data_IF_258733845072
#
_entry.id   IF_258733845072
#
_cell.length_a   1.000
_cell.length_b   1.000
_cell.length_c   1.000
_cell.angle_alpha   90.00
_cell.angle_beta   90.00
_cell.angle_gamma   90.00
#
_symmetry.space_group_name_H-M   'P 1'
#
loop_
_entity.id
_entity.type
_entity.pdbx_description
1 polymer ?
#
# COMPACT_ATOMS: atom_id res chain seq x y z
N UNK A 1 21.66 -17.54 -18.37
CA UNK A 1 20.44 -17.45 -18.23
C UNK A 1 19.73 -16.38 -19.87
N UNK A 2 19.46 -16.32 -20.51
CA UNK A 2 18.19 -15.76 -21.61
C UNK A 2 17.21 -15.90 -21.47
N UNK A 3 16.77 -14.21 -20.71
CA UNK A 3 15.36 -14.04 -20.88
C UNK A 3 15.18 -14.27 -22.21
N UNK A 4 13.35 -15.20 -21.93
CA UNK A 4 13.28 -15.69 -22.86
C UNK A 4 12.62 -14.25 -23.99
N UNK A 5 12.28 -14.14 -24.80
CA UNK A 5 12.42 -12.95 -25.76
C UNK A 5 10.81 -12.98 -25.89
N UNK A 6 10.38 -13.90 -26.15
CA UNK A 6 8.79 -14.20 -26.17
C UNK A 6 7.92 -13.46 -24.60
N UNK A 7 8.69 -13.65 -23.38
CA UNK A 7 8.51 -13.46 -22.03
C UNK A 7 8.91 -12.23 -22.30
N UNK A 8 9.83 -11.34 -22.64
CA UNK A 8 10.18 -9.87 -22.63
C UNK A 8 8.59 -9.31 -23.33
N UNK A 9 8.47 -9.86 -24.68
CA UNK A 9 7.57 -9.76 -25.53
C UNK A 9 5.81 -8.92 -24.93
N UNK A 10 6.01 -9.97 -24.50
CA UNK A 10 4.32 -10.17 -23.62
C UNK A 10 4.03 -9.58 -22.61
N UNK A 11 5.21 -9.31 -21.68
CA UNK A 11 5.21 -8.42 -20.69
C UNK A 11 5.06 -6.87 -21.40
N UNK A 12 5.84 -6.40 -22.16
CA UNK A 12 6.15 -5.12 -22.98
C UNK A 12 4.24 -5.09 -23.81
N UNK A 13 4.55 -6.28 -24.65
CA UNK A 13 2.42 -6.00 -24.76
C UNK A 13 1.65 -5.62 -23.69
N UNK A 14 2.08 -6.57 -22.05
CA UNK A 14 0.82 -6.19 -21.17
C UNK A 14 1.04 -4.64 -20.66
N UNK A 15 2.23 -4.57 -20.93
CA UNK A 15 2.44 -2.96 -20.19
C UNK A 15 1.74 -1.75 -21.10
N UNK A 16 1.64 -2.03 -22.43
CA UNK A 16 1.56 -1.16 -23.59
C UNK A 16 0.21 -0.90 -23.75
N UNK A 17 -0.60 -2.28 -23.71
CA UNK A 17 -2.16 -2.57 -22.98
C UNK A 17 -2.23 -1.96 -22.12
N UNK A 18 -1.43 -1.70 -20.40
CA UNK A 18 -2.52 -1.31 -19.53
C UNK A 18 -2.41 0.28 -19.77
N UNK A 19 -1.10 0.82 -20.16
CA UNK A 19 -0.72 1.71 -20.54
C UNK A 19 -1.40 3.10 -21.38
N UNK A 20 -2.07 2.45 -22.36
CA UNK A 20 -3.34 2.71 -23.14
C UNK A 20 -4.43 2.40 -22.79
N UNK A 21 -4.78 1.55 -22.24
CA UNK A 21 -6.17 1.46 -21.70
C UNK A 21 -6.40 2.50 -20.58
N UNK A 22 -5.17 2.97 -19.34
CA UNK A 22 -5.04 3.87 -18.68
C UNK A 22 -5.41 5.40 -18.78
N UNK A 23 -6.96 5.55 -18.66
CA UNK A 23 -7.26 7.56 -18.90
C UNK A 23 -8.05 6.73 -19.96
N UNK A 24 -8.68 5.55 -20.65
CA UNK A 24 -9.85 5.06 -21.34
C UNK A 24 -11.22 5.84 -20.46
N UNK A 25 -12.05 5.73 -21.05
CA UNK A 25 -13.43 6.23 -20.72
C UNK A 25 -13.83 4.68 -20.04
N UNK A 26 -13.21 3.48 -20.84
CA UNK A 26 -13.71 2.50 -20.27
C UNK A 26 -13.10 1.42 -19.29
N UNK A 27 -11.58 2.67 -18.73
CA UNK A 27 -10.97 1.97 -17.53
C UNK A 27 -12.04 1.82 -16.16
N UNK A 28 -12.36 0.58 -15.01
CA UNK A 28 -12.89 1.25 -13.98
C UNK A 28 -12.09 1.91 -13.05
N UNK A 29 -12.62 3.20 -12.64
CA UNK A 29 -12.25 4.31 -11.71
C UNK A 29 -12.16 3.31 -10.34
N UNK A 30 -11.63 3.01 -9.38
CA UNK A 30 -12.13 2.84 -7.99
C UNK A 30 -11.52 3.94 -7.17
N UNK A 31 -12.18 4.20 -5.94
CA UNK A 31 -12.36 4.94 -4.98
C UNK A 31 -11.66 4.32 -3.96
N UNK A 32 -10.45 4.58 -3.01
CA UNK A 32 -9.90 4.30 -1.52
C UNK A 32 -11.31 4.64 -0.31
N UNK A 33 -11.78 3.60 -0.25
CA UNK A 33 -13.08 3.29 0.45
C UNK A 33 -13.21 4.89 1.41
N UNK A 34 -14.45 5.33 1.64
CA UNK A 34 -14.91 6.41 2.16
C UNK A 34 -16.27 6.46 2.44
N UNK A 35 -16.93 5.54 3.57
CA UNK A 35 -17.94 6.58 4.56
C UNK A 35 -18.78 5.51 5.75
N UNK A 36 -18.57 5.65 6.83
CA UNK A 36 -20.04 6.26 7.20
C UNK A 36 -20.05 7.48 8.63
N UNK A 37 -20.67 8.62 8.04
CA UNK A 37 -20.92 9.31 9.31
C UNK A 37 -21.09 9.07 10.75
N UNK A 38 -20.96 9.27 11.29
CA UNK A 38 -20.83 9.48 13.12
C UNK A 38 -19.60 8.49 13.48
N UNK A 39 -18.45 8.93 13.31
CA UNK A 39 -17.61 8.54 14.43
C UNK A 39 -16.46 9.27 14.55
N UNK A 40 -16.79 10.10 16.19
CA UNK A 40 -15.87 11.27 16.87
C UNK A 40 -14.53 11.28 16.18
N UNK A 41 -13.94 12.91 16.30
CA UNK A 41 -13.02 13.46 16.14
C UNK A 41 -11.74 12.74 16.91
N UNK A 42 -11.12 11.47 16.99
CA UNK A 42 -10.18 11.41 17.73
C UNK A 42 -8.86 11.03 16.31
N UNK A 43 -8.05 11.75 16.13
CA UNK A 43 -6.67 11.81 15.30
C UNK A 43 -6.62 9.67 15.74
N UNK A 44 -6.74 8.99 14.74
CA UNK A 44 -6.77 7.64 15.36
C UNK A 44 -5.60 6.45 14.29
N UNK A 45 -5.26 5.78 15.17
CA UNK A 45 -4.33 4.90 14.27
C UNK A 45 -4.64 3.83 12.92
N UNK A 46 -5.75 4.31 12.37
CA UNK A 46 -6.10 3.89 11.15
C UNK A 46 -5.66 4.59 9.86
N UNK A 47 -5.07 5.62 10.10
CA UNK A 47 -4.36 6.18 8.99
C UNK A 47 -2.64 5.33 8.94
N UNK A 48 -2.03 4.77 9.48
CA UNK A 48 -0.48 4.19 10.01
C UNK A 48 -0.82 2.36 9.93
N UNK A 49 -2.69 2.11 9.37
CA UNK A 49 -3.01 0.85 9.39
C UNK A 49 -2.88 0.30 7.92
N UNK A 50 -2.20 -0.52 7.13
CA UNK A 50 -2.16 -1.60 6.30
C UNK A 50 -3.56 -1.49 5.76
N UNK A 51 -4.71 -1.98 6.54
CA UNK A 51 -5.97 -1.74 6.20
C UNK A 51 -6.80 -0.74 5.04
N UNK A 52 -6.12 0.15 5.09
CA UNK A 52 -6.17 1.44 3.71
C UNK A 52 -5.70 0.80 2.70
N UNK A 53 -4.62 -0.17 2.26
CA UNK A 53 -4.41 -0.55 1.16
C UNK A 53 -4.56 -2.10 1.21
N UNK A 54 -5.28 -2.61 1.80
CA UNK A 54 -6.21 -4.14 1.69
C UNK A 54 -6.42 -4.36 0.24
N UNK A 55 -7.55 -3.33 0.15
CA UNK A 55 -8.08 -3.61 -1.69
C UNK A 55 -7.00 -3.26 -2.66
N UNK A 56 -5.86 -2.91 -2.35
CA UNK A 56 -4.51 -3.21 -3.73
C UNK A 56 -3.77 -4.25 -3.40
N UNK A 57 -3.67 -4.74 -2.04
CA UNK A 57 -3.15 -5.56 -1.34
C UNK A 57 -3.61 -7.05 -1.79
N UNK A 58 -5.03 -6.68 -1.42
CA UNK A 58 -5.87 -8.40 -2.19
C UNK A 58 -6.23 -9.06 -3.43
N UNK A 59 -5.58 -7.42 -4.09
CA UNK A 59 -5.55 -7.91 -5.79
C UNK A 59 -3.85 -8.09 -6.26
N UNK A 60 -2.96 -8.16 -5.45
CA UNK A 60 -1.94 -8.53 -5.31
C UNK A 60 -0.83 -9.81 -4.86
N UNK A 61 -1.97 -10.70 -4.26
CA UNK A 61 -1.71 -11.41 -3.29
C UNK A 61 -2.67 -12.66 -3.64
N UNK A 62 -2.78 -13.97 -3.71
CA UNK A 62 -3.31 -15.34 -4.09
C UNK A 62 -3.84 -15.56 -2.26
N UNK A 63 -3.00 -15.12 -1.67
CA UNK A 63 -3.89 -15.22 0.39
C UNK A 63 -4.14 -13.87 0.80
N UNK A 64 -5.46 -14.47 0.70
CA UNK A 64 -6.83 -13.45 0.91
C UNK A 64 -6.78 -13.24 2.50
N UNK A 65 -6.10 -13.52 3.07
CA UNK A 65 -5.52 -13.39 4.68
C UNK A 65 -4.62 -12.40 4.94
N UNK A 66 -3.96 -12.34 3.94
CA UNK A 66 -2.36 -11.73 3.80
C UNK A 66 -2.41 -10.17 4.75
N UNK A 67 -3.34 -9.30 4.23
CA UNK A 67 -2.95 -7.94 4.15
C UNK A 67 -4.07 -7.77 5.70
N UNK A 68 -4.80 -8.86 6.09
CA UNK A 68 -5.29 -9.00 7.59
C UNK A 68 -4.12 -9.25 8.43
N UNK A 69 -3.11 -10.21 8.05
CA UNK A 69 -1.78 -10.52 8.96
C UNK A 69 -0.91 -9.66 8.94
N UNK A 70 -0.55 -9.00 8.32
CA UNK A 70 -0.07 -7.69 8.02
C UNK A 70 -0.26 -6.58 8.80
N UNK A 71 -1.23 -6.30 9.60
CA UNK A 71 -1.70 -5.76 10.49
C UNK A 71 -1.13 -5.67 11.60
N UNK A 72 -0.97 -7.05 12.08
CA UNK A 72 -0.13 -7.06 13.04
C UNK A 72 1.17 -7.81 13.25
N UNK A 73 1.67 -7.14 12.48
CA UNK A 73 3.26 -7.87 11.88
C UNK A 73 4.33 -7.15 12.35
N UNK A 74 5.36 -7.44 12.71
CA UNK A 74 6.21 -6.75 12.57
C UNK A 74 6.22 -5.70 13.94
N UNK A 75 7.04 -4.39 13.38
CA UNK A 75 6.80 -3.29 14.31
C UNK A 75 6.14 -1.72 14.20
N UNK A 76 6.44 -2.32 12.53
CA UNK A 76 5.94 -0.77 11.66
C UNK A 76 4.64 -1.03 10.94
N UNK A 77 4.48 -2.63 10.50
CA UNK A 77 2.87 -2.77 10.15
C UNK A 77 1.87 -3.11 11.56
N UNK A 78 2.30 -3.75 12.49
CA UNK A 78 1.49 -3.70 13.46
C UNK A 78 1.06 -2.19 14.85
N UNK A 79 2.42 -1.33 14.50
CA UNK A 79 2.52 -0.66 15.58
C UNK A 79 3.24 0.96 15.06
N UNK A 80 2.70 2.22 15.82
CA UNK A 80 3.60 2.69 15.73
C UNK A 80 5.43 3.40 16.27
N UNK A 81 5.88 2.36 15.48
CA UNK A 81 7.44 2.08 15.73
C UNK A 81 8.33 3.07 15.84
N UNK A 82 8.86 3.30 16.86
CA UNK A 82 10.01 4.16 17.11
C UNK A 82 11.63 3.30 17.12
N UNK A 83 10.78 1.80 16.44
CA UNK A 83 12.24 1.18 16.55
C UNK A 83 12.78 0.57 15.55
N UNK A 84 13.53 -0.66 15.34
CA UNK A 84 14.27 -0.68 14.14
C UNK A 84 12.72 -2.04 13.15
N UNK A 85 13.36 -2.41 11.82
CA UNK A 85 12.09 -2.80 11.37
C UNK A 85 12.68 -4.67 11.54
N UNK A 86 11.94 -5.04 12.02
CA UNK A 86 12.28 -6.67 12.34
C UNK A 86 12.73 -7.44 10.99
N UNK A 87 12.48 -6.90 9.65
CA UNK A 87 12.86 -7.68 8.47
C UNK A 87 12.64 -6.75 7.13
N UNK A 88 12.65 -7.25 5.96
CA UNK A 88 12.37 -6.09 4.70
C UNK A 88 11.05 -6.23 4.81
N UNK A 89 9.97 -6.92 5.08
CA UNK A 89 8.75 -7.02 5.29
C UNK A 89 8.10 -5.57 6.13
N UNK A 90 8.60 -5.47 7.14
CA UNK A 90 8.40 -4.57 8.17
C UNK A 90 9.04 -3.44 7.79
N UNK A 91 10.06 -3.17 6.87
CA UNK A 91 10.67 -2.30 6.27
C UNK A 91 9.48 -1.96 5.58
N UNK A 92 9.31 -2.30 4.69
CA UNK A 92 7.68 -1.19 3.47
C UNK A 92 7.03 -0.67 4.47
N UNK A 93 6.82 -0.92 5.63
CA UNK A 93 5.61 -0.30 6.44
C UNK A 93 6.09 0.88 7.12
N UNK A 94 7.66 0.61 7.37
CA UNK A 94 7.93 2.22 7.64
C UNK A 94 8.01 3.05 6.64
N UNK A 95 8.84 2.62 5.29
CA UNK A 95 8.85 3.26 4.24
C UNK A 95 7.47 4.12 4.19
N UNK A 96 6.15 3.33 4.15
CA UNK A 96 4.76 3.91 4.36
C UNK A 96 4.67 4.69 4.73
N UNK A 97 4.77 4.64 6.41
CA UNK A 97 4.40 5.51 6.97
C UNK A 97 5.49 6.79 7.23
N UNK A 98 6.56 6.41 6.84
CA UNK A 98 7.80 7.56 6.65
C UNK A 98 6.45 8.75 5.74
N UNK A 99 6.41 8.40 4.76
CA UNK A 99 5.60 8.96 3.38
C UNK A 99 4.76 9.69 4.03
N UNK A 100 3.65 8.92 4.86
CA UNK A 100 2.45 9.59 4.94
C UNK A 100 2.62 10.64 6.02
N UNK A 101 3.33 10.31 7.01
CA UNK A 101 4.41 11.64 7.35
C UNK A 101 4.85 12.67 7.39
N UNK A 102 5.65 12.76 6.20
CA UNK A 102 6.10 13.86 5.31
C UNK A 102 4.75 14.29 4.25
N UNK A 103 4.13 14.19 3.74
CA UNK A 103 3.04 14.90 3.28
C UNK A 103 2.42 15.48 3.81
N UNK A 104 1.69 14.94 5.41
CA UNK A 104 1.38 15.00 6.48
C UNK A 104 2.23 17.03 7.20
N UNK A 105 3.32 16.31 6.95
CA UNK A 105 4.29 17.71 7.88
C UNK A 105 4.49 18.82 6.29
N UNK A 106 4.10 18.36 5.47
CA UNK A 106 4.08 19.26 3.69
C UNK A 106 2.50 19.86 3.64
N UNK A 107 1.62 19.81 4.62
CA UNK A 107 0.10 20.64 5.16
C UNK A 107 -0.63 19.86 3.98
N UNK A 108 -0.49 18.33 3.63
CA UNK A 108 -1.41 18.12 2.97
C UNK A 108 -2.81 17.62 4.32
N UNK A 109 -4.27 17.60 3.74
CA UNK A 109 -5.30 17.53 4.79
C UNK A 109 -5.07 16.13 4.96
N UNK A 110 -5.76 15.77 6.31
CA UNK A 110 -5.79 13.93 6.18
C UNK A 110 -7.13 13.76 5.19
N UNK A 111 -8.17 14.24 5.02
CA UNK A 111 -9.42 14.41 4.07
C UNK A 111 -8.55 13.91 2.71
N UNK A 112 -7.42 14.28 2.28
CA UNK A 112 -6.69 14.09 1.33
C UNK A 112 -6.67 12.58 0.56
N UNK A 113 -6.74 11.91 2.10
CA UNK A 113 -6.88 9.99 2.21
C UNK A 113 -7.48 9.43 1.19
N UNK A 114 -8.76 10.23 1.00
CA UNK A 114 -9.65 9.74 0.19
C UNK A 114 -9.11 9.99 -1.14
N UNK A 115 -9.09 8.95 -2.26
CA UNK A 115 -8.07 9.12 -3.52
C UNK A 115 -8.95 8.49 -4.74
N UNK A 116 -8.85 8.30 -5.87
CA UNK A 116 -9.41 7.75 -7.14
C UNK A 116 -7.82 7.20 -7.59
N UNK A 117 -7.85 5.88 -7.51
CA UNK A 117 -7.01 5.42 -8.58
C UNK A 117 -7.72 4.06 -10.06
N UNK A 118 -6.83 4.39 -11.03
CA UNK A 118 -7.29 3.14 -12.07
C UNK A 118 -6.50 1.67 -11.53
N UNK A 119 -6.99 0.47 -11.94
CA UNK A 119 -6.06 -0.52 -12.04
C UNK A 119 -6.22 -1.76 -13.47
N UNK A 120 -4.85 -1.90 -13.55
CA UNK A 120 -4.72 -3.11 -14.75
C UNK A 120 -4.72 -3.97 -14.19
N UNK A 121 -5.31 -5.00 -14.78
CA UNK A 121 -5.10 -6.86 -14.26
C UNK A 121 -4.87 -6.99 -12.56
N UNK A 122 -5.44 -6.09 -11.87
CA UNK A 122 -5.16 -5.92 -10.47
C UNK A 122 -3.64 -6.03 -10.34
N UNK A 123 -3.08 -5.38 -11.20
CA UNK A 123 -1.24 -5.72 -10.93
C UNK A 123 -0.49 -3.94 -10.98
N UNK A 124 -1.49 -3.56 -12.14
CA UNK A 124 -0.71 -1.96 -12.64
C UNK A 124 -2.00 -1.40 -11.74
N UNK A 125 -0.96 -0.03 -10.59
CA UNK A 125 -2.09 0.86 -10.36
C UNK A 125 -1.83 2.17 -10.52
N UNK A 126 -2.41 3.52 -10.86
CA UNK A 126 -2.36 4.72 -11.24
C UNK A 126 -3.29 5.36 -10.97
N UNK A 127 -2.57 6.44 -10.13
CA UNK A 127 -3.71 7.67 -9.20
C UNK A 127 -4.03 8.46 -10.75
N UNK A 128 -5.21 8.74 -10.01
CA UNK A 128 -5.98 9.39 -11.18
C UNK A 128 -6.81 10.79 -10.48
N UNK A 129 -6.85 11.27 -9.31
CA UNK A 129 -7.01 12.54 -9.02
C UNK A 129 -5.95 14.17 -9.45
N UNK A 130 -6.70 15.17 -9.41
CA UNK A 130 -5.94 15.91 -10.05
C UNK A 130 -5.46 16.75 -8.74
N UNK A 131 -5.91 16.92 -7.38
CA UNK A 131 -5.41 17.28 -6.40
C UNK A 131 -3.79 16.73 -5.82
N UNK A 132 -3.45 17.15 -5.76
CA UNK A 132 -1.42 17.31 -5.30
C UNK A 132 -1.61 16.42 -4.10
N UNK A 133 -2.59 16.80 -3.42
CA UNK A 133 -2.13 15.75 -1.83
C UNK A 133 -3.27 14.47 -1.69
N UNK A 134 -4.27 14.33 -2.78
CA UNK A 134 -4.94 12.85 -2.96
C UNK A 134 -3.31 12.21 -3.85
N UNK A 135 -3.08 12.62 -4.92
CA UNK A 135 -2.38 12.18 -5.27
C UNK A 135 -0.91 11.75 -4.60
N UNK A 136 -0.37 12.00 -3.89
CA UNK A 136 0.58 11.91 -2.42
C UNK A 136 0.15 11.09 -1.80
N UNK A 137 -1.06 10.76 -1.49
CA UNK A 137 -1.87 9.60 -0.69
C UNK A 137 -1.63 8.59 -1.42
N UNK A 138 -2.11 8.08 -2.73
CA UNK A 138 -2.28 7.39 -3.56
C UNK A 138 -1.04 6.83 -3.92
N UNK A 139 0.29 7.61 -4.07
CA UNK A 139 1.69 6.96 -4.58
C UNK A 139 1.91 6.09 -3.20
N UNK A 140 1.85 7.13 -1.92
CA UNK A 140 2.59 6.02 -0.90
C UNK A 140 1.47 4.72 -0.68
N UNK A 141 0.22 4.68 -1.27
CA UNK A 141 -0.31 3.25 -0.69
C UNK A 141 -0.07 2.52 -1.77
N UNK A 142 0.26 2.79 -3.31
CA UNK A 142 0.40 2.30 -4.38
C UNK A 142 2.10 1.52 -4.06
N UNK A 143 2.89 2.20 -3.52
CA UNK A 143 4.24 1.93 -3.54
C UNK A 143 4.57 0.65 -2.51
N UNK A 144 3.64 1.20 -1.18
CA UNK A 144 3.62 0.67 -0.02
C UNK A 144 3.04 -1.11 -0.18
N UNK A 145 1.66 -0.76 -1.27
CA UNK A 145 1.34 -2.76 -1.94
C UNK A 145 2.56 -2.86 -2.36
N UNK A 146 2.88 -2.11 -3.58
CA UNK A 146 4.02 -3.34 -4.07
C UNK A 146 5.19 -3.66 -3.54
N UNK A 147 5.87 -3.09 -2.74
CA UNK A 147 6.84 -3.45 -1.67
C UNK A 147 6.33 -4.31 -0.99
N UNK A 148 4.98 -4.42 -0.11
CA UNK A 148 5.08 -5.87 0.86
C UNK A 148 4.49 -6.87 -0.15
N UNK A 149 3.97 -6.75 -1.71
CA UNK A 149 3.60 -7.92 -2.31
C UNK A 149 4.72 -8.48 -2.96
N UNK A 150 5.94 -8.03 -2.98
CA UNK A 150 7.08 -8.21 -3.32
C UNK A 150 8.07 -8.82 -2.51
N UNK A 151 7.91 -9.07 -1.09
CA UNK A 151 8.25 -9.40 -0.03
C UNK A 151 7.08 -10.36 0.91
N UNK A 152 6.17 -10.86 0.03
CA UNK A 152 5.02 -11.65 0.80
C UNK A 152 5.82 -12.88 1.33
N UNK A 153 6.42 -13.58 0.06
CA UNK A 153 7.44 -14.86 0.38
C UNK A 153 8.53 -14.24 1.74
N UNK A 154 8.71 -13.44 2.35
CA UNK A 154 9.34 -13.56 3.61
C UNK A 154 8.42 -13.27 4.80
N UNK A 155 7.41 -13.46 4.75
CA UNK A 155 6.46 -13.22 5.63
C UNK A 155 7.02 -14.24 6.58
N UNK A 156 7.38 -13.96 8.17
CA UNK A 156 7.35 -15.03 9.00
C UNK A 156 6.91 -14.60 10.32
N UNK A 157 5.64 -15.67 10.34
CA UNK A 157 4.76 -15.87 11.34
C UNK A 157 5.25 -15.62 12.74
N UNK A 158 6.63 -15.57 12.89
CA UNK A 158 7.20 -15.42 14.48
C UNK A 158 6.95 -13.78 14.47
N UNK A 159 6.50 -12.81 13.67
CA UNK A 159 6.06 -11.57 14.01
C UNK A 159 4.74 -11.25 13.76
N UNK A 160 4.05 -12.55 13.77
CA UNK A 160 2.63 -12.09 13.70
C UNK A 160 2.00 -11.60 15.18
N UNK A 161 1.62 -11.01 15.33
CA UNK A 161 0.89 -10.18 16.73
C UNK A 161 1.79 -9.58 17.42
N UNK A 162 3.19 -8.87 16.72
CA UNK A 162 3.61 -7.50 17.24
C UNK A 162 4.01 -7.32 18.25
N UNK A 163 4.55 -8.31 18.81
CA UNK A 163 4.91 -8.82 20.42
C UNK A 163 5.67 -7.53 20.63
N UNK A 164 5.30 -6.64 21.67
CA UNK A 164 6.12 -4.94 21.83
C UNK A 164 7.05 -5.23 22.30
N UNK A 165 7.09 -6.61 23.06
CA UNK A 165 8.99 -7.15 23.93
C UNK A 165 10.17 -6.57 22.51
N UNK A 166 9.91 -7.28 21.55
CA UNK A 166 10.69 -7.39 20.53
C UNK A 166 10.70 -5.89 19.83
N UNK A 167 10.05 -5.04 19.97
CA UNK A 167 10.10 -4.05 19.40
C UNK A 167 10.72 -3.45 20.13
N UNK A 168 12.05 -3.49 20.69
CA UNK A 168 12.64 -2.56 21.55
C UNK A 168 13.16 -1.11 21.07
N UNK A 169 13.18 -0.12 21.98
CA UNK A 169 13.06 1.57 21.28
C UNK A 169 14.97 1.37 21.83
N UNK A 170 15.98 1.71 20.70
CA UNK A 170 16.68 1.87 21.40
C UNK A 170 17.28 3.41 21.33
#
# INVERSE_FOLDING_TARGET
MGINLVLLMVLWILAVVCVAAMGSPNTFIWTSEGKNSNQDFILPDDLKSIYRIHFILKTKSDNVYFADDLNKYGCWCAQNGTSYPVDELDRCCLKHQMCLKEILSKGCPLSSRYYSYEQCFGLIFKCTDSEQCKQKFCTCDIEAANCLSNKKLLYNQRWKKGKKDYCIKT
#
